data_IF_562520429805
#
_entry.id   IF_562520429805
#
_cell.length_a   1.000
_cell.length_b   1.000
_cell.length_c   1.000
_cell.angle_alpha   90.00
_cell.angle_beta   90.00
_cell.angle_gamma   90.00
#
_symmetry.space_group_name_H-M   'P 1'
#
loop_
_entity.id
_entity.type
_entity.pdbx_description
1 polymer ?
#
# COMPACT_ATOMS: atom_id res chain seq x y z
N UNK A 1 6.02 -3.93 -15.18
CA UNK A 1 4.81 -4.38 -15.33
C UNK A 1 4.00 -4.47 -14.31
N UNK A 2 3.32 -3.80 -13.79
CA UNK A 2 2.60 -3.93 -12.34
C UNK A 2 2.31 -5.24 -11.82
N UNK A 3 2.43 -5.83 -11.02
CA UNK A 3 2.27 -6.89 -10.55
C UNK A 3 1.30 -6.94 -9.17
N UNK A 4 0.21 -7.22 -9.24
CA UNK A 4 -0.37 -7.83 -7.43
C UNK A 4 -0.19 -8.57 -7.47
N UNK A 5 0.30 -9.08 -5.68
CA UNK A 5 0.31 -10.22 -4.85
C UNK A 5 -1.05 -10.35 -3.77
N UNK A 6 -0.67 -11.05 -3.51
CA UNK A 6 -1.97 -11.59 -2.04
C UNK A 6 -1.49 -10.97 -0.88
N UNK A 7 -2.28 -11.29 0.46
CA UNK A 7 -1.40 -10.71 1.42
C UNK A 7 -0.57 -11.74 2.09
N UNK A 8 -0.03 -12.59 1.76
CA UNK A 8 0.78 -13.07 2.25
C UNK A 8 1.97 -13.12 1.16
N UNK A 9 2.16 -12.97 0.07
CA UNK A 9 3.07 -12.42 -0.92
C UNK A 9 3.72 -11.00 -0.88
N UNK A 10 2.83 -10.28 -0.61
CA UNK A 10 2.99 -9.17 0.18
C UNK A 10 4.24 -9.15 1.05
N UNK A 11 3.39 -9.97 1.79
CA UNK A 11 4.49 -9.58 3.74
C UNK A 11 5.53 -10.64 3.71
N UNK A 12 5.55 -11.64 2.57
CA UNK A 12 6.80 -12.81 2.51
C UNK A 12 8.04 -11.15 1.57
N UNK A 13 7.30 -10.30 0.94
CA UNK A 13 8.48 -9.47 0.01
C UNK A 13 8.47 -8.28 0.52
N UNK A 14 7.89 -8.13 2.46
CA UNK A 14 7.98 -6.69 2.68
C UNK A 14 9.91 -6.52 3.77
N UNK A 15 9.93 -7.55 3.42
CA UNK A 15 11.45 -7.10 4.07
C UNK A 15 12.82 -7.43 3.18
N UNK A 16 12.19 -7.95 1.82
CA UNK A 16 13.29 -7.56 0.17
C UNK A 16 13.37 -6.56 -0.22
N UNK A 17 12.18 -5.64 -0.03
CA UNK A 17 12.21 -4.50 -0.68
C UNK A 17 11.24 -3.74 -0.16
N UNK A 18 12.00 -2.16 -0.63
CA UNK A 18 10.77 -1.25 0.67
C UNK A 18 9.29 -0.99 0.03
N UNK A 19 8.82 -1.13 0.72
CA UNK A 19 7.52 -0.99 0.99
C UNK A 19 7.12 0.59 1.49
N UNK A 20 5.78 1.21 0.67
CA UNK A 20 5.39 2.33 0.56
C UNK A 20 4.19 2.11 1.12
N UNK A 21 3.74 2.93 2.20
CA UNK A 21 2.38 3.04 2.31
C UNK A 21 1.54 4.50 1.79
N UNK A 22 0.83 3.99 1.47
CA UNK A 22 0.05 5.49 0.12
C UNK A 22 -1.21 5.89 1.13
N UNK A 23 -1.47 5.40 2.40
CA UNK A 23 -2.73 6.08 3.36
C UNK A 23 -2.33 7.35 4.20
N UNK A 24 -3.39 8.08 4.46
CA UNK A 24 -3.36 9.10 4.94
C UNK A 24 -2.22 9.26 6.47
N UNK A 25 -1.62 10.26 6.72
CA UNK A 25 -0.50 10.10 7.82
C UNK A 25 -1.19 9.74 9.63
N UNK A 26 -2.92 10.07 9.40
CA UNK A 26 -3.38 9.59 10.42
C UNK A 26 -3.65 7.95 10.71
N UNK A 27 -3.92 7.46 9.35
CA UNK A 27 -4.36 5.98 9.36
C UNK A 27 -2.35 5.16 9.22
N UNK A 28 -1.83 5.78 8.77
CA UNK A 28 -0.29 5.61 9.39
C UNK A 28 0.24 5.20 10.79
N UNK A 29 -0.03 6.47 11.37
CA UNK A 29 0.25 6.50 12.88
C UNK A 29 -0.44 5.66 13.51
N UNK A 30 -1.75 5.25 13.29
CA UNK A 30 -2.63 4.45 14.06
C UNK A 30 -2.03 2.98 13.69
N UNK A 31 -1.09 2.40 12.69
CA UNK A 31 -0.77 1.14 12.54
C UNK A 31 -0.11 1.04 10.97
N UNK A 32 0.67 0.45 10.99
CA UNK A 32 1.28 0.29 9.73
C UNK A 32 2.84 -1.05 9.60
N UNK A 33 3.06 -1.33 8.26
CA UNK A 33 3.88 -2.45 8.47
C UNK A 33 5.09 -1.84 8.91
N UNK A 34 5.86 -2.90 9.38
CA UNK A 34 7.35 -2.57 10.29
C UNK A 34 8.46 -2.05 9.14
N UNK A 35 9.57 -1.03 9.06
CA UNK A 35 9.76 -0.69 7.64
C UNK A 35 9.22 -0.05 6.29
N UNK A 36 7.72 0.08 6.60
CA UNK A 36 6.94 1.04 5.45
C UNK A 36 7.88 2.70 5.66
N UNK A 37 7.40 2.91 4.90
CA UNK A 37 7.72 4.52 4.04
C UNK A 37 6.49 4.91 4.06
N UNK A 38 5.78 6.03 4.53
CA UNK A 38 4.66 6.55 4.56
C UNK A 38 5.01 7.76 3.07
N UNK A 39 4.44 7.90 2.08
CA UNK A 39 3.91 8.55 1.21
C UNK A 39 2.59 8.57 0.75
N UNK A 40 2.21 9.67 1.83
CA UNK A 40 0.65 9.37 1.74
C UNK A 40 -0.25 10.31 0.53
N UNK A 41 -0.88 9.78 -0.57
CA UNK A 41 -1.86 9.89 -1.72
C UNK A 41 -2.37 11.36 -1.18
N UNK A 42 -2.98 11.46 -0.05
CA UNK A 42 -4.26 12.64 1.27
C UNK A 42 -3.72 12.78 2.18
N UNK A 43 -3.64 13.72 2.32
CA UNK A 43 -3.61 14.54 3.86
C UNK A 43 -5.07 13.82 4.39
N UNK A 44 -4.78 13.98 6.10
CA UNK A 44 -5.89 13.70 6.51
C UNK A 44 -7.74 14.03 6.51
N UNK A 45 -7.36 15.43 5.99
CA UNK A 45 -8.18 16.12 5.75
C UNK A 45 -8.85 15.56 4.09
N UNK A 46 -8.01 15.82 3.50
CA UNK A 46 -8.50 15.64 1.70
C UNK A 46 -9.12 13.84 1.79
N UNK A 47 -8.46 13.07 2.60
CA UNK A 47 -9.23 11.31 2.74
C UNK A 47 -10.78 12.06 3.13
N UNK A 48 -11.28 12.54 4.12
CA UNK A 48 -12.32 13.28 4.65
C UNK A 48 -13.72 13.01 3.58
N UNK A 49 -12.75 14.36 2.61
CA UNK A 49 -13.45 15.14 1.80
C UNK A 49 -13.84 14.30 0.60
N UNK A 50 -12.72 13.47 0.32
CA UNK A 50 -12.78 12.38 -0.76
C UNK A 50 -13.85 11.44 -0.70
N UNK A 51 -13.52 10.77 0.60
CA UNK A 51 -14.65 9.81 1.41
C UNK A 51 -16.04 10.15 1.35
N UNK A 52 -16.12 11.29 1.92
CA UNK A 52 -17.18 12.07 2.20
C UNK A 52 -18.10 12.01 0.42
N UNK A 53 -17.51 12.55 -0.22
CA UNK A 53 -17.69 12.90 -1.90
C UNK A 53 -18.14 11.75 -2.43
N UNK A 54 -17.30 10.28 -2.07
CA UNK A 54 -17.36 8.64 -2.48
C UNK A 54 -19.07 8.11 -2.16
N UNK A 55 -19.03 8.99 -0.76
CA UNK A 55 -20.61 8.40 -0.31
C UNK A 55 -21.11 8.82 -0.52
N UNK A 56 -21.66 10.37 -0.84
CA UNK A 56 -23.19 11.69 -1.21
C UNK A 56 -23.02 11.58 -2.67
N UNK A 57 -22.31 11.83 -3.51
CA UNK A 57 -22.19 11.91 -5.06
C UNK A 57 -21.39 11.25 -5.90
N UNK A 58 -21.00 9.72 -5.41
CA UNK A 58 -20.67 8.56 -5.84
C UNK A 58 -19.21 8.60 -6.25
N UNK A 59 -18.69 7.69 -7.31
CA UNK A 59 -17.34 7.14 -7.31
C UNK A 59 -16.87 8.29 -8.43
N UNK A 60 -17.40 8.74 -9.40
CA UNK A 60 -16.95 9.81 -11.05
C UNK A 60 -16.40 10.47 -9.98
N UNK A 61 -17.24 11.24 -8.96
CA UNK A 61 -16.78 12.89 -8.88
C UNK A 61 -15.88 12.92 -7.74
N UNK A 62 -15.85 11.73 -6.82
CA UNK A 62 -14.50 11.41 -5.69
C UNK A 62 -13.56 11.15 -6.39
N UNK A 63 -13.33 10.55 -7.83
CA UNK A 63 -12.36 10.30 -8.68
C UNK A 63 -11.84 11.49 -8.86
N UNK A 64 -11.95 12.74 -9.50
CA UNK A 64 -12.16 13.94 -10.29
C UNK A 64 -11.98 14.60 -9.28
N UNK A 65 -12.25 14.81 -8.09
CA UNK A 65 -11.91 15.76 -7.13
C UNK A 65 -10.05 14.94 -6.34
N UNK A 66 -10.70 13.92 -6.30
CA UNK A 66 -8.43 13.32 -5.94
C UNK A 66 -7.59 13.65 -7.17
N UNK A 67 -8.08 13.70 -8.40
CA UNK A 67 -7.07 14.27 -9.24
C UNK A 67 -6.37 15.61 -9.11
N UNK A 68 -7.78 16.45 -8.84
CA UNK A 68 -7.38 17.42 -8.88
C UNK A 68 -6.69 18.01 -7.38
N UNK A 69 -6.81 17.59 -6.24
CA UNK A 69 -5.92 17.60 -5.11
C UNK A 69 -4.73 17.05 -5.11
N UNK A 70 -4.34 15.83 -6.24
CA UNK A 70 -3.13 14.93 -6.00
C UNK A 70 -2.51 15.86 -7.19
N UNK A 71 -2.69 16.33 -8.00
CA UNK A 71 -2.40 16.77 -9.69
C UNK A 71 -1.08 17.98 -9.32
N UNK A 72 -1.31 18.76 -8.20
CA UNK A 72 0.18 19.39 -8.44
C UNK A 72 1.39 18.60 -7.57
N UNK A 73 1.28 17.96 -6.67
CA UNK A 73 1.96 17.08 -6.01
C UNK A 73 2.38 16.14 -7.11
N UNK A 74 2.02 15.70 -7.71
CA UNK A 74 2.06 14.03 -8.70
C UNK A 74 4.08 14.38 -9.27
N UNK A 75 4.48 14.77 -9.41
CA UNK A 75 5.95 15.33 -9.58
C UNK A 75 6.58 14.66 -8.41
N UNK A 76 6.86 15.52 -7.43
CA UNK A 76 7.24 15.62 -5.92
C UNK A 76 6.75 14.17 -5.51
N UNK A 77 5.84 13.23 -5.98
CA UNK A 77 5.25 12.37 -4.92
C UNK A 77 6.29 10.90 -6.16
N UNK A 78 6.12 11.46 -7.30
CA UNK A 78 7.15 10.58 -7.80
C UNK A 78 8.65 10.66 -7.71
N UNK A 79 9.64 11.85 -7.03
CA UNK A 79 10.58 11.59 -6.92
C UNK A 79 11.07 11.21 -5.95
N UNK A 80 10.27 11.51 -4.83
CA UNK A 80 10.01 10.85 -3.28
C UNK A 80 9.92 8.96 -3.20
N UNK A 81 9.19 8.75 -4.39
CA UNK A 81 8.77 7.28 -4.43
C UNK A 81 9.90 6.43 -5.13
N UNK A 82 10.80 7.42 -6.07
CA UNK A 82 12.16 7.10 -7.00
C UNK A 82 13.25 7.04 -5.69
N UNK A 83 13.26 7.44 -4.56
CA UNK A 83 14.29 7.82 -3.84
C UNK A 83 14.34 6.58 -3.21
N UNK A 84 13.17 6.32 -2.73
CA UNK A 84 13.08 4.86 -1.84
C UNK A 84 13.20 3.70 -2.33
N UNK A 85 13.16 3.76 -3.67
CA UNK A 85 13.59 2.24 -4.55
C UNK A 85 14.50 2.40 -5.91
N UNK A 86 15.87 2.78 -5.26
CA UNK A 86 17.26 2.53 -5.87
C UNK A 86 16.97 1.61 -7.40
N UNK A 87 16.76 0.68 -6.54
CA UNK A 87 17.18 -0.81 -7.30
C UNK A 87 16.04 -1.23 -8.08
N UNK A 88 14.93 -0.22 -8.28
CA UNK A 88 13.88 -0.29 -9.32
C UNK A 88 12.81 -1.43 -8.52
N UNK A 89 12.88 -1.84 -7.38
CA UNK A 89 11.50 -3.06 -6.81
C UNK A 89 10.86 -2.21 -5.36
N UNK A 90 9.78 -2.00 -5.88
CA UNK A 90 8.84 -1.22 -4.43
C UNK A 90 7.70 -2.09 -4.19
N UNK A 91 6.99 -1.76 -3.21
CA UNK A 91 5.89 -2.69 -2.90
C UNK A 91 5.27 -1.34 -2.48
N UNK A 92 3.80 -1.15 -2.94
CA UNK A 92 2.89 -0.07 -2.55
C UNK A 92 1.85 -0.21 -1.65
N UNK A 93 1.57 -0.67 -0.78
CA UNK A 93 -0.21 -0.73 -0.31
C UNK A 93 -1.10 0.29 0.02
N UNK A 94 -2.20 0.29 -0.02
CA UNK A 94 -3.40 0.73 0.68
C UNK A 94 -3.78 0.23 1.28
N UNK A 95 -5.19 0.22 2.15
CA UNK A 95 -6.08 0.10 3.11
C UNK A 95 -6.27 -1.90 2.40
N UNK A 96 -7.22 -2.07 1.63
CA UNK A 96 -7.72 -3.23 0.69
C UNK A 96 -6.98 -3.66 -0.62
N UNK A 97 -6.14 -2.57 -0.90
CA UNK A 97 -5.47 -2.74 -2.02
C UNK A 97 -6.36 -2.64 -3.85
N UNK A 98 -6.80 -1.45 -3.26
CA UNK A 98 -7.83 -0.56 -4.53
C UNK A 98 -7.06 0.36 -5.00
N UNK A 99 -8.32 1.26 -5.49
CA UNK A 99 -7.43 2.40 -6.70
C UNK A 99 -6.20 3.06 -6.18
N UNK A 100 -6.55 3.68 -4.93
CA UNK A 100 -5.28 4.35 -4.30
C UNK A 100 -3.85 3.93 -4.70
N UNK A 101 -3.68 2.71 -4.36
CA UNK A 101 -2.16 1.97 -4.61
C UNK A 101 -2.17 2.07 -5.84
N UNK A 102 -3.02 1.21 -6.61
CA UNK A 102 -2.70 0.95 -8.09
C UNK A 102 -2.60 2.30 -8.56
N UNK A 103 -2.95 3.40 -8.32
CA UNK A 103 -2.75 4.75 -9.27
C UNK A 103 -1.30 5.14 -9.05
N UNK A 104 -0.97 5.22 -7.47
CA UNK A 104 0.48 5.25 -6.88
C UNK A 104 1.15 4.53 -7.38
N UNK A 105 1.21 3.17 -7.73
CA UNK A 105 1.76 2.44 -8.48
C UNK A 105 2.18 2.76 -9.71
N UNK A 106 1.01 2.84 -10.50
CA UNK A 106 1.26 3.36 -12.17
C UNK A 106 1.82 4.25 -12.22
N UNK A 107 1.53 5.33 -11.64
CA UNK A 107 2.56 7.05 -11.39
C UNK A 107 3.92 6.38 -10.91
N UNK A 108 4.19 6.12 -10.40
CA UNK A 108 5.71 5.25 -9.77
C UNK A 108 6.16 4.44 -10.90
N UNK A 109 5.74 4.12 -12.01
CA UNK A 109 6.61 2.77 -12.68
C UNK A 109 6.96 3.93 -14.11
N UNK A 110 5.39 4.84 -14.71
CA UNK A 110 5.50 6.06 -15.72
C UNK A 110 6.81 7.05 -15.37
N UNK A 111 6.94 7.47 -14.06
CA UNK A 111 7.58 7.89 -13.64
C UNK A 111 8.90 7.61 -13.91
N UNK A 112 9.35 6.24 -13.80
CA UNK A 112 10.43 5.63 -13.87
C UNK A 112 11.07 5.37 -15.40
N UNK A 113 10.19 5.38 -16.51
CA UNK A 113 10.59 4.63 -17.65
C UNK A 113 10.87 6.59 -17.72
N UNK A 114 10.21 7.44 -17.59
CA UNK A 114 10.54 8.84 -18.56
C UNK A 114 12.08 9.32 -18.10
N UNK A 115 12.44 8.88 -16.91
CA UNK A 115 13.98 9.33 -16.43
C UNK A 115 14.83 8.41 -16.74
N UNK A 116 14.26 7.72 -18.40
CA UNK A 116 15.78 6.93 -18.50
C UNK A 116 15.84 5.35 -17.63
N UNK A 117 15.46 5.34 -16.53
CA UNK A 117 15.46 4.26 -16.17
C UNK A 117 14.73 3.05 -16.86
N UNK A 118 15.41 1.93 -17.82
CA UNK A 118 15.16 1.54 -18.37
C UNK A 118 13.51 0.48 -17.97
N UNK A 119 12.74 -0.13 -18.75
CA UNK A 119 11.44 -1.06 -18.25
C UNK A 119 11.94 -1.63 -16.76
N UNK A 120 11.55 -1.26 -15.86
CA UNK A 120 12.20 -2.02 -14.70
C UNK A 120 11.44 -3.57 -14.38
N UNK A 121 12.59 -4.17 -15.07
CA UNK A 121 12.73 -5.80 -14.89
C UNK A 121 12.38 -5.92 -13.59
N UNK A 122 11.27 -6.04 -12.95
CA UNK A 122 10.27 -6.50 -11.97
C UNK A 122 9.90 -5.29 -10.44
N UNK A 123 9.41 -4.33 -11.28
CA UNK A 123 8.58 -3.30 -10.59
C UNK A 123 6.89 -4.00 -10.12
N UNK A 124 7.20 -5.38 -9.47
CA UNK A 124 6.24 -5.42 -8.47
C UNK A 124 5.92 -4.54 -7.42
N UNK A 125 4.76 -3.51 -8.42
CA UNK A 125 3.51 -2.88 -7.26
C UNK A 125 2.87 -3.42 -7.14
N UNK A 126 2.92 -4.02 -5.54
CA UNK A 126 2.04 -5.15 -4.86
C UNK A 126 0.83 -4.22 -4.14
N UNK A 127 -0.21 -4.49 -5.10
CA UNK A 127 -1.85 -4.22 -4.54
C UNK A 127 -2.26 -5.42 -3.92
N UNK A 128 -2.07 -5.20 -2.33
CA UNK A 128 -2.84 -5.91 -1.65
C UNK A 128 -4.64 -5.97 -1.63
N UNK A 129 -4.90 -7.23 -2.69
CA UNK A 129 -6.36 -7.52 -2.71
C UNK A 129 -7.01 -8.07 -1.52
N UNK A 130 -7.28 -7.42 0.18
CA UNK A 130 -8.08 -7.91 0.81
C UNK A 130 -9.42 -7.99 0.97
N UNK A 131 -9.89 -9.23 0.57
CA UNK A 131 -11.21 -10.08 0.59
C UNK A 131 -11.37 -10.50 2.16
N UNK A 132 -10.88 -10.02 3.19
CA UNK A 132 -10.71 -10.45 4.11
C UNK A 132 -12.38 -10.36 4.74
N UNK A 133 -13.18 -11.52 4.65
CA UNK A 133 -14.64 -11.98 5.37
C UNK A 133 -14.46 -12.15 7.05
N UNK A 134 -13.75 -11.22 7.44
CA UNK A 134 -14.46 -10.90 8.88
C UNK A 134 -14.55 -9.45 8.91
N UNK A 135 -15.62 -9.07 9.60
CA UNK A 135 -16.58 -7.34 9.75
C UNK A 135 -15.53 -6.67 11.30
N UNK A 136 -14.19 -7.34 11.24
CA UNK A 136 -13.40 -7.04 12.59
C UNK A 136 -12.36 -6.55 12.09
N UNK A 137 -11.86 -6.20 11.01
CA UNK A 137 -10.06 -5.66 10.37
C UNK A 137 -10.30 -4.35 9.97
N UNK A 138 -9.95 -3.60 11.21
CA UNK A 138 -9.86 -2.03 10.90
C UNK A 138 -8.72 -1.60 10.96
N UNK A 139 -7.44 -2.34 11.19
CA UNK A 139 -6.15 -1.55 10.32
C UNK A 139 -5.69 -2.92 9.38
N UNK A 140 -4.38 -2.02 9.04
CA UNK A 140 -3.72 -3.28 8.25
C UNK A 140 -2.54 -3.95 9.54
N UNK A 141 -2.06 -3.24 10.90
CA UNK A 141 -1.93 -3.69 11.78
C UNK A 141 -2.31 -4.73 12.77
N UNK A 142 -3.95 -4.83 12.27
CA UNK A 142 -5.02 -5.96 12.92
C UNK A 142 -4.16 -7.58 11.90
N UNK A 143 -4.58 -6.63 10.52
CA UNK A 143 -3.99 -8.15 9.78
C UNK A 143 -2.79 -8.90 9.79
N UNK A 144 -1.72 -8.20 10.23
CA UNK A 144 -0.31 -7.79 10.42
C UNK A 144 -0.05 -8.80 11.85
N UNK A 145 -0.58 -8.78 13.02
CA UNK A 145 -0.88 -8.93 14.49
C UNK A 145 -1.25 -10.23 14.22
N UNK A 146 -2.67 -10.28 13.42
CA UNK A 146 -2.82 -11.75 12.90
C UNK A 146 -2.23 -12.51 12.48
N UNK A 147 -1.40 -12.46 11.33
CA UNK A 147 -0.30 -13.32 10.53
C UNK A 147 0.79 -13.39 11.39
N UNK A 148 1.56 -12.37 12.63
CA UNK A 148 2.56 -13.05 12.94
C UNK A 148 2.18 -13.64 14.13
N UNK A 149 0.99 -13.56 14.88
CA UNK A 149 0.12 -14.70 15.88
C UNK A 149 0.09 -16.41 15.52
N UNK A 150 0.48 -16.19 13.88
CA UNK A 150 0.21 -17.40 13.16
C UNK A 150 0.88 -18.19 13.10
N UNK A 151 2.10 -17.34 12.46
CA UNK A 151 3.65 -18.65 12.38
C UNK A 151 4.34 -18.94 13.77
N UNK A 152 4.09 -18.38 15.08
CA UNK A 152 3.90 -18.84 16.60
C UNK A 152 3.12 -19.85 16.95
N UNK A 153 2.04 -20.60 16.15
CA UNK A 153 1.53 -21.72 16.03
C UNK A 153 2.37 -23.06 15.15
N UNK A 154 3.25 -22.86 15.26
CA UNK A 154 3.97 -24.01 13.95
C UNK A 154 4.92 -24.27 14.93
N UNK A 155 5.58 -24.20 15.90
CA UNK A 155 6.17 -25.03 17.09
C UNK A 155 5.48 -26.11 17.55
N UNK A 156 5.95 -27.32 17.06
CA UNK A 156 5.41 -28.50 18.18
C UNK A 156 5.45 -28.28 19.26
N UNK A 157 4.60 -28.83 19.98
CA UNK A 157 3.96 -28.21 21.66
C UNK A 157 4.88 -29.32 22.07
N UNK A 158 5.90 -29.50 23.09
CA UNK A 158 6.84 -30.44 23.68
C UNK A 158 5.51 -31.86 24.17
N UNK A 159 6.13 -33.15 23.46
CA UNK A 159 5.32 -34.44 23.58
C UNK A 159 4.71 -34.78 25.41
N UNK A 160 3.50 -34.60 25.66
CA UNK A 160 3.15 -35.05 27.03
C UNK A 160 3.04 -36.66 26.70
N UNK A 161 4.47 -36.85 27.59
CA UNK A 161 4.48 -38.71 28.08
C UNK A 161 3.90 -38.69 29.12
N UNK A 162 3.34 -39.86 28.14
CA UNK A 162 2.24 -40.90 29.27
C UNK A 162 2.95 -42.23 29.05
#
# INVERSE_FOLDING_TARGET
MLRSLTVEGFLAKAGEVPVIDVRSPGEFARGHIPGAHSLPLFSDTERTVIGTLYKQQGRNVAVLEGLRMVGPRMAAMVEEGLKLAPGGRIAVHCWRGGERSGSVAWLLEDGRIRRGFGPARGLQTISCTCTCVIRRCTSVACCWRIYRNREDRTTPSPERGG
#
